data_IF_866281564292
#
_entry.id   IF_866281564292
#
_cell.length_a   1.000
_cell.length_b   1.000
_cell.length_c   1.000
_cell.angle_alpha   90.00
_cell.angle_beta   90.00
_cell.angle_gamma   90.00
#
_symmetry.space_group_name_H-M   'P 1'
#
loop_
_entity.id
_entity.type
_entity.pdbx_description
1 polymer ?
#
# COMPACT_ATOMS: atom_id res chain seq x y z
N UNK A 1 6.43 -36.79 7.41
CA UNK A 1 6.65 -35.85 6.33
C UNK A 1 7.32 -34.82 6.51
N UNK A 2 7.84 -34.04 5.49
CA UNK A 2 9.12 -32.86 5.94
C UNK A 2 8.13 -31.73 5.50
N UNK A 3 7.70 -31.23 6.47
CA UNK A 3 6.88 -29.87 6.47
C UNK A 3 8.44 -28.72 6.75
N UNK A 4 8.76 -28.14 5.48
CA UNK A 4 10.05 -27.31 5.99
C UNK A 4 9.49 -26.19 4.97
N UNK A 5 8.99 -25.16 6.11
CA UNK A 5 8.56 -23.85 5.67
C UNK A 5 10.39 -23.32 5.56
N UNK A 6 10.78 -22.55 4.58
CA UNK A 6 11.93 -22.20 4.24
C UNK A 6 11.88 -20.86 4.87
N UNK A 7 12.52 -20.84 6.09
CA UNK A 7 11.40 -18.83 6.67
C UNK A 7 12.56 -18.26 5.61
N UNK A 8 13.66 -18.14 5.32
CA UNK A 8 14.62 -16.94 4.42
C UNK A 8 13.60 -16.76 3.44
N UNK A 9 13.61 -17.88 2.67
CA UNK A 9 12.49 -17.28 1.33
C UNK A 9 11.51 -16.71 1.68
N UNK A 10 11.07 -17.36 2.40
CA UNK A 10 9.53 -16.26 2.58
C UNK A 10 10.00 -15.29 3.44
N UNK A 11 10.87 -14.62 4.00
CA UNK A 11 11.07 -13.38 4.78
C UNK A 11 11.97 -12.92 3.19
N UNK A 12 12.22 -13.17 2.21
CA UNK A 12 12.62 -12.55 0.54
C UNK A 12 11.61 -12.60 -0.12
N UNK A 13 10.43 -13.27 0.18
CA UNK A 13 8.93 -12.54 -0.40
C UNK A 13 8.09 -11.42 0.40
N UNK A 14 8.20 -11.78 1.59
CA UNK A 14 7.79 -10.73 2.08
C UNK A 14 8.33 -9.39 1.76
N UNK A 15 9.89 -9.28 1.40
CA UNK A 15 10.80 -8.11 1.50
C UNK A 15 10.10 -7.57 0.31
N UNK A 16 10.36 -8.09 -0.78
CA UNK A 16 10.05 -8.42 -1.84
C UNK A 16 8.86 -7.46 -1.91
N UNK A 17 7.34 -7.90 -1.42
CA UNK A 17 6.14 -7.48 -1.31
C UNK A 17 6.17 -6.06 -0.78
N UNK A 18 6.74 -6.10 0.51
CA UNK A 18 7.28 -4.83 1.40
C UNK A 18 7.34 -3.52 0.37
N UNK A 19 8.30 -4.15 -0.42
CA UNK A 19 9.05 -2.92 -1.50
C UNK A 19 8.28 -2.79 -2.31
N UNK A 20 7.47 -3.19 -2.74
CA UNK A 20 6.90 -3.33 -4.30
C UNK A 20 5.22 -2.28 -3.50
N UNK A 21 4.46 -2.85 -2.24
CA UNK A 21 3.69 -2.25 -1.78
C UNK A 21 4.07 -0.46 -0.86
N UNK A 22 5.32 -0.03 -0.45
CA UNK A 22 5.84 0.82 -0.23
C UNK A 22 5.84 1.96 -1.79
N UNK A 23 6.59 1.88 -2.89
CA UNK A 23 6.49 2.35 -4.18
C UNK A 23 5.21 2.68 -4.19
N UNK A 24 3.72 2.23 -4.17
CA UNK A 24 2.99 2.78 -4.03
C UNK A 24 2.67 4.15 -3.38
N UNK A 25 2.75 4.14 -2.40
CA UNK A 25 2.67 5.68 -1.81
C UNK A 25 4.00 6.51 -2.36
N UNK A 26 4.99 6.27 -2.71
CA UNK A 26 5.88 6.69 -3.50
C UNK A 26 4.81 7.26 -5.03
N UNK A 27 3.99 6.58 -5.95
CA UNK A 27 3.91 6.87 -6.62
C UNK A 27 2.82 7.63 -6.59
N UNK A 28 1.65 7.51 -5.66
CA UNK A 28 0.53 8.80 -4.75
C UNK A 28 1.11 9.65 -4.35
N UNK A 29 2.48 9.89 -3.86
CA UNK A 29 2.74 11.09 -3.44
C UNK A 29 3.38 12.04 -5.05
N UNK A 30 4.01 11.38 -5.91
CA UNK A 30 4.45 11.31 -6.97
C UNK A 30 2.36 12.48 -8.04
N UNK A 31 1.92 11.57 -8.01
CA UNK A 31 0.67 12.19 -8.93
C UNK A 31 -0.17 13.18 -7.81
N UNK A 32 0.04 13.22 -6.53
CA UNK A 32 -0.58 14.43 -5.73
C UNK A 32 0.10 15.63 -5.62
N UNK A 33 1.65 15.38 -5.99
CA UNK A 33 2.78 16.64 -6.45
C UNK A 33 2.08 17.43 -8.04
N UNK A 34 2.29 16.24 -8.62
CA UNK A 34 1.85 16.81 -10.26
C UNK A 34 0.13 17.25 -10.34
N UNK A 35 -0.38 16.74 -9.51
CA UNK A 35 -1.67 17.08 -9.38
C UNK A 35 -1.97 18.78 -8.91
N UNK A 36 -0.62 19.25 -7.86
CA UNK A 36 -0.73 20.14 -7.41
C UNK A 36 -0.24 21.40 -8.46
N UNK A 37 0.38 20.95 -9.45
CA UNK A 37 0.20 22.01 -10.73
C UNK A 37 -0.52 22.00 -11.85
N UNK A 38 -1.65 20.71 -11.44
CA UNK A 38 -3.20 21.42 -12.24
C UNK A 38 -3.95 22.79 -12.27
N UNK A 39 -4.02 23.66 -10.93
CA UNK A 39 -4.19 24.59 -11.10
C UNK A 39 -4.02 25.66 -11.77
N UNK A 40 -2.43 25.61 -12.19
CA UNK A 40 -1.33 26.51 -12.96
C UNK A 40 -2.60 26.70 -14.52
N UNK A 41 -3.05 25.37 -15.00
CA UNK A 41 -3.77 25.66 -16.00
C UNK A 41 -5.20 25.81 -16.06
N UNK A 42 -5.79 25.44 -15.06
CA UNK A 42 -7.34 25.54 -14.85
C UNK A 42 -7.66 26.59 -13.86
N UNK A 43 -8.36 27.60 -15.01
CA UNK A 43 -8.82 28.67 -13.73
C UNK A 43 -10.30 29.38 -14.09
N UNK A 44 -11.26 29.71 -13.30
CA UNK A 44 -12.44 29.98 -13.35
C UNK A 44 -13.10 29.35 -13.30
N UNK A 45 -14.76 29.63 -13.10
CA UNK A 45 -15.94 29.46 -13.33
C UNK A 45 -15.91 27.70 -13.22
N UNK A 46 -14.94 27.06 -14.40
CA UNK A 46 -14.95 25.70 -13.99
C UNK A 46 -14.41 25.09 -13.08
N UNK A 47 -12.85 25.93 -12.55
CA UNK A 47 -12.35 25.43 -11.00
C UNK A 47 -12.97 25.72 -9.97
N UNK A 48 -13.80 26.68 -9.67
CA UNK A 48 -14.54 26.87 -8.78
C UNK A 48 -15.64 26.06 -8.24
N UNK A 49 -15.84 25.74 -9.66
CA UNK A 49 -17.29 24.21 -9.33
C UNK A 49 -16.77 22.65 -9.41
N UNK A 50 -15.38 22.22 -9.36
CA UNK A 50 -14.77 21.29 -9.55
C UNK A 50 -13.63 21.26 -8.61
N UNK A 51 -13.47 22.29 -7.54
CA UNK A 51 -12.24 22.48 -6.58
C UNK A 51 -12.59 21.61 -5.93
N UNK A 52 -13.61 21.39 -5.06
CA UNK A 52 -14.42 20.03 -4.14
C UNK A 52 -13.88 19.03 -4.70
N UNK A 53 -14.03 18.37 -5.76
CA UNK A 53 -13.96 17.12 -6.01
C UNK A 53 -12.17 16.87 -5.93
N UNK A 54 -11.60 18.03 -6.52
CA UNK A 54 -10.03 18.23 -6.48
C UNK A 54 -9.41 17.98 -5.38
N UNK A 55 -9.51 19.03 -4.56
CA UNK A 55 -9.08 19.47 -3.29
C UNK A 55 -9.81 18.63 -1.53
N UNK A 56 -10.81 18.09 -2.23
CA UNK A 56 -11.66 17.19 -0.51
C UNK A 56 -10.69 15.67 -1.58
N UNK A 57 -11.68 15.37 -2.60
CA UNK A 57 -12.22 13.94 -2.73
C UNK A 57 -10.49 13.09 -3.32
N UNK A 58 -9.75 14.03 -4.07
CA UNK A 58 -8.73 13.80 -4.78
C UNK A 58 -7.66 13.44 -3.59
N UNK A 59 -7.19 14.66 -3.36
CA UNK A 59 -6.59 14.92 -1.94
C UNK A 59 -6.74 13.62 -0.59
N UNK A 60 -8.20 13.63 -0.21
CA UNK A 60 -8.31 12.30 0.72
C UNK A 60 -7.71 11.10 0.16
N UNK A 61 -7.75 10.90 -1.17
CA UNK A 61 -7.71 9.35 -1.81
C UNK A 61 -6.25 9.86 -1.47
N UNK A 62 -5.38 10.63 -1.90
CA UNK A 62 -3.61 10.34 -1.90
C UNK A 62 -3.08 10.48 -0.79
N UNK A 63 -3.65 11.40 -0.07
CA UNK A 63 -3.22 11.63 1.60
C UNK A 63 -3.14 10.62 2.83
N UNK A 64 -4.53 10.11 2.64
CA UNK A 64 -5.07 9.14 3.49
C UNK A 64 -5.34 7.77 3.43
N UNK A 65 -6.47 7.24 1.82
CA UNK A 65 -6.44 6.12 1.72
C UNK A 65 -5.77 5.24 0.78
N UNK A 66 -4.89 6.06 0.36
CA UNK A 66 -3.52 4.94 0.01
C UNK A 66 -2.85 4.50 0.89
N UNK A 67 -2.20 5.40 1.81
CA UNK A 67 -1.85 5.09 3.12
C UNK A 67 -2.13 4.41 3.77
N UNK A 68 -3.45 4.24 3.84
CA UNK A 68 -3.81 2.98 4.89
C UNK A 68 -4.16 2.16 4.39
N UNK A 69 -4.37 1.96 3.24
CA UNK A 69 -4.12 0.88 1.99
C UNK A 69 -2.92 0.09 2.10
N UNK A 70 -1.80 0.66 1.76
CA UNK A 70 -0.36 0.08 2.11
C UNK A 70 0.03 -0.33 3.26
N UNK A 71 -0.62 0.50 4.44
CA UNK A 71 -0.12 -0.11 6.19
C UNK A 71 -1.35 -1.70 6.18
N UNK A 72 -2.68 -1.48 5.71
CA UNK A 72 -3.17 -2.55 5.80
C UNK A 72 -2.70 -3.49 4.84
N UNK A 73 -2.16 -3.83 3.54
CA UNK A 73 -1.75 -4.77 3.42
C UNK A 73 -0.11 -5.16 3.83
N UNK A 74 0.37 -4.09 4.47
CA UNK A 74 1.85 -4.57 5.03
C UNK A 74 1.40 -5.21 6.15
N UNK A 75 0.19 -5.18 7.18
CA UNK A 75 -0.88 -5.90 8.02
C UNK A 75 -0.92 -7.30 7.37
N UNK A 76 -1.53 -7.10 6.23
CA UNK A 76 -1.92 -8.47 5.89
C UNK A 76 -0.96 -9.49 5.82
N UNK A 77 0.22 -8.73 5.01
CA UNK A 77 1.28 -9.80 4.49
C UNK A 77 2.03 -10.33 5.80
N UNK A 78 1.99 -9.69 6.99
CA UNK A 78 2.34 -10.07 8.28
C UNK A 78 1.57 -11.30 8.85
N UNK A 79 0.65 -10.54 8.24
CA UNK A 79 -0.51 -11.84 9.19
C UNK A 79 -0.48 -13.67 8.80
N UNK A 80 -0.24 -13.27 7.17
CA UNK A 80 -0.19 -14.69 6.34
C UNK A 80 1.13 -15.31 6.99
N UNK A 81 2.55 -14.57 7.12
CA UNK A 81 3.59 -14.79 7.07
C UNK A 81 3.33 -15.65 8.69
N UNK A 82 3.14 -14.99 9.54
CA UNK A 82 2.78 -15.59 11.21
C UNK A 82 1.76 -17.19 10.74
N UNK A 83 0.80 -17.02 10.14
CA UNK A 83 0.13 -18.29 9.74
C UNK A 83 0.65 -19.17 9.32
N UNK A 84 1.41 -19.08 8.59
CA UNK A 84 2.25 -20.08 7.72
C UNK A 84 3.23 -21.04 8.53
N UNK A 85 4.03 -20.41 9.46
CA UNK A 85 4.63 -20.55 10.48
C UNK A 85 4.26 -21.35 11.09
N UNK A 86 2.96 -20.93 11.94
CA UNK A 86 2.45 -21.37 13.33
C UNK A 86 1.80 -23.00 12.77
N UNK A 87 1.23 -22.80 11.12
CA UNK A 87 0.97 -23.64 10.62
C UNK A 87 2.21 -25.38 10.76
N UNK A 88 3.14 -24.49 10.17
CA UNK A 88 4.34 -25.71 10.21
C UNK A 88 4.89 -25.78 11.24
N UNK A 89 4.64 -25.27 12.27
CA UNK A 89 5.26 -25.84 13.75
C UNK A 89 4.36 -26.85 14.02
N UNK A 90 3.21 -26.52 14.18
CA UNK A 90 2.04 -27.20 14.74
C UNK A 90 2.35 -28.71 13.72
N UNK A 91 2.74 -28.86 12.53
CA UNK A 91 2.61 -30.29 11.44
C UNK A 91 3.66 -30.37 11.83
N UNK A 92 4.56 -30.04 12.28
CA UNK A 92 6.26 -30.49 12.66
C UNK A 92 6.55 -31.08 14.30
N UNK A 93 5.05 -30.72 15.30
CA UNK A 93 5.20 -31.22 16.37
C UNK A 93 4.24 -32.58 16.72
N UNK A 94 3.42 -33.09 15.52
CA UNK A 94 2.85 -34.29 15.24
C UNK A 94 3.67 -35.40 14.39
#
# INVERSE_FOLDING_TARGET
>A
MATRVERTGIEGCVKKIKSAVKELNSAAKTIDDTMNELPDYWEGAAYDKASSTYEDEYKTLLTTTVPEAVESFNDYIDKCMKKIIEIDEKLAGN
#
